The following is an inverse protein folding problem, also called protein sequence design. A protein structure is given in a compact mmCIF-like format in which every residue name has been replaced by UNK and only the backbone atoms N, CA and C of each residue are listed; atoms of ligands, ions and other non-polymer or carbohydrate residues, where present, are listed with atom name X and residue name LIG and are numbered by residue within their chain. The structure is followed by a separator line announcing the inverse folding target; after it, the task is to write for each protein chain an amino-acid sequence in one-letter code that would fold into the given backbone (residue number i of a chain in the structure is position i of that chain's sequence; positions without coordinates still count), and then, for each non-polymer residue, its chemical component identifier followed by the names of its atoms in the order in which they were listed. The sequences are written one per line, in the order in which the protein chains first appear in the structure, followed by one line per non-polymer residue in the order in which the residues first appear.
data_IF_990229827769
#
_entry.id   IF_990229827769
#
_cell.length_a   1.000
_cell.length_b   1.000
_cell.length_c   1.000
_cell.angle_alpha   90.00
_cell.angle_beta   90.00
_cell.angle_gamma   90.00
#
_symmetry.space_group_name_H-M   'P 1'
#
loop_
_entity.id
_entity.type
_entity.pdbx_description
1 polymer ?
#
# COMPACT_ATOMS: atom_id res chain seq x y z
N UNK A 1 11.99 -0.52 -10.70
CA UNK A 1 10.93 -0.79 -10.36
C UNK A 1 10.01 -1.52 -11.58
N UNK A 2 9.01 -2.63 -10.95
CA UNK A 2 8.52 -3.36 -11.36
C UNK A 2 7.18 -3.00 -11.89
N UNK A 3 6.40 -3.05 -13.02
CA UNK A 3 5.28 -2.48 -13.55
C UNK A 3 4.98 -3.97 -14.48
N UNK A 4 3.41 -5.01 -14.57
CA UNK A 4 2.81 -5.32 -15.31
C UNK A 4 2.41 -4.30 -16.50
N UNK A 5 2.58 -4.82 -17.70
CA UNK A 5 1.42 -4.58 -18.68
C UNK A 5 0.28 -4.98 -19.23
N UNK A 6 0.30 -6.01 -18.67
CA UNK A 6 -0.75 -7.14 -18.66
C UNK A 6 -1.96 -6.84 -18.40
N UNK A 7 -3.23 -7.38 -18.86
CA UNK A 7 -4.56 -7.69 -18.24
C UNK A 7 -4.26 -8.98 -17.07
N UNK A 8 -4.08 -9.55 -17.10
CA UNK A 8 -3.67 -10.52 -16.16
C UNK A 8 -2.32 -10.55 -14.85
N UNK A 9 -3.04 -11.04 -14.22
CA UNK A 9 -1.79 -10.66 -13.01
C UNK A 9 -0.78 -11.36 -13.20
N UNK A 10 0.90 -11.18 -13.12
CA UNK A 10 1.45 -11.68 -12.18
C UNK A 10 2.24 -11.68 -11.45
N UNK A 11 3.60 -12.50 -10.91
CA UNK A 11 4.77 -12.13 -9.76
C UNK A 11 5.76 -12.69 -10.07
N UNK A 12 6.37 -12.05 -9.47
CA UNK A 12 8.14 -12.42 -9.98
C UNK A 12 8.50 -13.40 -8.21
N UNK A 13 9.15 -14.67 -9.16
CA UNK A 13 9.02 -15.83 -8.18
C UNK A 13 10.36 -16.40 -7.89
N UNK A 14 11.04 -15.59 -8.74
CA UNK A 14 12.79 -15.88 -8.04
C UNK A 14 13.83 -14.68 -8.93
N UNK A 15 14.59 -14.43 -8.34
CA UNK A 15 15.88 -13.81 -9.16
C UNK A 15 17.13 -14.54 -8.72
N UNK A 16 18.13 -14.52 -9.60
CA UNK A 16 19.61 -15.03 -9.56
C UNK A 16 20.40 -13.87 -10.05
N UNK A 17 22.30 -14.16 -9.89
CA UNK A 17 23.01 -13.69 -10.54
C UNK A 17 23.90 -14.19 -10.72
N UNK A 18 24.79 -14.71 -11.62
CA UNK A 18 25.78 -15.30 -11.87
C UNK A 18 27.19 -15.24 -10.97
N UNK A 19 26.58 -13.64 -10.19
CA UNK A 19 28.09 -13.16 -9.38
C UNK A 19 27.51 -13.23 -7.86
N UNK A 20 26.22 -14.14 -7.40
CA UNK A 20 26.09 -13.75 -6.27
C UNK A 20 26.03 -15.27 -5.67
N UNK A 21 26.39 -15.95 -4.79
CA UNK A 21 25.59 -17.18 -3.87
C UNK A 21 24.18 -17.19 -3.36
N UNK A 22 23.40 -15.64 -3.02
CA UNK A 22 22.06 -15.21 -2.46
C UNK A 22 21.56 -14.48 -3.25
N UNK A 23 20.55 -14.66 -3.42
CA UNK A 23 19.66 -13.07 -3.88
C UNK A 23 18.05 -13.86 -2.85
N UNK A 24 17.63 -12.29 -2.44
CA UNK A 24 16.44 -12.22 -1.25
C UNK A 24 15.88 -11.67 -1.82
N UNK A 25 14.51 -11.58 -2.36
CA UNK A 25 13.45 -10.52 -2.11
C UNK A 25 12.80 -10.33 -1.02
N UNK A 26 12.63 -8.65 -0.46
CA UNK A 26 12.26 -8.07 0.78
C UNK A 26 11.38 -7.17 0.25
N UNK A 27 10.14 -7.56 1.33
CA UNK A 27 9.07 -7.12 1.12
C UNK A 27 8.13 -6.75 2.78
N UNK A 28 8.39 -5.10 2.49
CA UNK A 28 7.25 -4.41 3.45
C UNK A 28 5.77 -4.78 2.88
N UNK A 29 5.11 -5.47 3.36
CA UNK A 29 3.82 -5.86 3.10
C UNK A 29 2.59 -4.86 4.27
N UNK A 30 3.20 -4.80 5.02
CA UNK A 30 2.12 -4.02 5.87
C UNK A 30 2.09 -2.40 6.05
N UNK A 31 3.31 -2.05 5.56
CA UNK A 31 4.06 -0.53 5.12
C UNK A 31 4.23 -0.25 6.99
N UNK A 32 4.97 -0.87 7.36
CA UNK A 32 5.49 -0.48 8.58
C UNK A 32 6.69 -0.64 9.11
N UNK A 33 7.58 -0.41 7.93
CA UNK A 33 9.20 0.04 7.86
C UNK A 33 9.71 -1.53 7.93
N UNK A 34 8.75 -2.47 8.17
CA UNK A 34 9.89 -4.21 8.54
C UNK A 34 10.36 -4.83 7.40
N UNK A 35 11.03 -4.93 6.46
CA UNK A 35 10.92 -5.98 5.49
C UNK A 35 11.24 -7.18 5.58
N UNK A 36 10.50 -8.06 5.20
CA UNK A 36 10.42 -9.63 5.03
C UNK A 36 10.89 -10.17 3.91
N UNK A 37 12.02 -11.64 4.33
CA UNK A 37 11.75 -12.10 3.33
C UNK A 37 10.77 -12.49 2.80
N UNK A 38 10.60 -12.91 1.37
CA UNK A 38 9.44 -13.56 0.63
C UNK A 38 9.81 -14.45 -0.45
N UNK A 39 8.89 -15.15 -1.02
CA UNK A 39 9.35 -15.94 -1.93
C UNK A 39 8.81 -15.48 -3.71
N UNK A 40 8.00 -14.56 -3.33
CA UNK A 40 6.72 -13.87 -3.90
C UNK A 40 6.56 -12.71 -4.17
N UNK A 41 6.66 -11.71 -5.06
CA UNK A 41 6.82 -10.81 -4.92
C UNK A 41 5.26 -10.34 -6.41
N UNK A 42 4.13 -10.15 -5.89
CA UNK A 42 2.68 -9.87 -6.85
C UNK A 42 2.93 -8.75 -7.62
N UNK A 43 2.24 -8.97 -8.66
CA UNK A 43 2.15 -7.71 -9.45
C UNK A 43 0.86 -7.55 -10.11
N UNK A 44 -0.05 -6.77 -9.99
CA UNK A 44 -1.43 -6.19 -10.07
C UNK A 44 -1.71 -6.55 -11.86
N UNK A 45 -2.47 -6.77 -12.42
CA UNK A 45 -2.76 -6.34 -14.02
C UNK A 45 -2.93 -5.17 -14.38
N UNK A 46 -1.96 -4.21 -15.31
CA UNK A 46 -2.08 -3.03 -15.84
C UNK A 46 -1.32 -2.05 -14.25
N UNK A 47 -0.39 -3.18 -13.69
CA UNK A 47 -0.18 -2.49 -12.22
C UNK A 47 0.80 -2.55 -11.85
N UNK A 48 1.40 -2.21 -10.83
CA UNK A 48 2.40 -2.79 -9.79
C UNK A 48 1.99 -3.46 -8.69
N UNK A 49 3.42 -3.32 -7.73
CA UNK A 49 2.90 -4.55 -6.66
C UNK A 49 2.33 -3.94 -5.72
N UNK A 50 0.69 -4.63 -5.34
CA UNK A 50 0.14 -4.27 -4.56
C UNK A 50 0.30 -3.10 -3.21
N UNK A 51 -0.19 -2.06 -3.26
CA UNK A 51 -0.28 -0.97 -2.14
C UNK A 51 -0.45 -2.05 -0.41
N UNK A 52 0.52 -1.44 0.49
CA UNK A 52 -0.02 -1.82 1.81
C UNK A 52 -0.94 -1.41 2.38
N UNK A 53 -1.73 -1.54 3.42
CA UNK A 53 -2.89 -0.45 3.83
C UNK A 53 -1.97 1.00 4.56
N UNK A 54 -1.01 1.09 4.33
CA UNK A 54 -0.25 2.11 5.17
C UNK A 54 0.00 3.37 4.03
N UNK A 55 0.29 4.37 4.28
CA UNK A 55 0.60 5.62 2.94
C UNK A 55 1.90 5.54 2.81
N UNK A 56 2.43 5.41 1.38
CA UNK A 56 3.03 5.61 0.18
C UNK A 56 4.34 6.96 0.64
N UNK A 57 5.03 6.98 0.38
CA UNK A 57 5.53 8.28 0.72
C UNK A 57 6.86 8.70 -0.28
N UNK A 58 6.88 7.66 -1.01
CA UNK A 58 7.72 7.20 -2.39
C UNK A 58 8.56 6.07 -2.43
N UNK A 59 8.84 5.79 -3.81
CA UNK A 59 10.11 4.42 -3.70
C UNK A 59 9.31 2.79 -3.98
N UNK A 60 9.88 1.61 -3.83
CA UNK A 60 9.38 0.55 -3.66
C UNK A 60 9.19 -0.06 -3.00
N UNK A 61 7.81 -0.39 -2.25
CA UNK A 61 7.88 -1.42 -0.94
C UNK A 61 8.71 -2.55 -0.89
N UNK A 62 9.63 -3.11 -1.81
CA UNK A 62 10.28 -3.99 -2.04
C UNK A 62 11.92 -3.82 -2.18
N UNK A 63 12.53 -4.58 -2.14
CA UNK A 63 13.92 -4.51 -2.76
C UNK A 63 14.68 -6.29 -2.51
N UNK A 64 15.59 -6.06 -3.52
CA UNK A 64 17.11 -7.16 -3.44
C UNK A 64 17.64 -7.07 -2.28
N UNK A 65 18.21 -8.25 -1.37
CA UNK A 65 19.32 -8.49 -0.57
C UNK A 65 19.95 -9.34 -1.58
N UNK A 66 21.18 -8.66 -1.59
CA UNK A 66 22.37 -9.63 -2.61
C UNK A 66 23.26 -10.07 -1.70
N UNK A 67 23.90 -11.14 -1.36
CA UNK A 67 24.94 -11.12 -0.36
C UNK A 67 25.94 -12.54 -0.98
N UNK A 68 26.78 -12.65 -0.37
CA UNK A 68 27.65 -13.64 -0.55
C UNK A 68 28.60 -13.40 -1.89
N UNK A 69 29.01 -11.99 -2.77
CA UNK A 69 29.24 -12.19 -4.17
C UNK A 69 30.69 -12.81 -4.02
N UNK A 70 30.34 -13.71 -5.33
CA UNK A 70 31.64 -14.56 -6.40
C UNK A 70 32.92 -13.67 -6.75
N UNK A 71 32.58 -12.31 -6.98
CA UNK A 71 33.32 -11.20 -7.58
C UNK A 71 33.14 -9.93 -6.81
N UNK A 72 34.15 -8.99 -6.99
CA UNK A 72 34.46 -7.64 -6.53
C UNK A 72 33.29 -6.96 -7.36
N UNK A 73 32.13 -6.12 -6.90
CA UNK A 73 30.96 -5.11 -7.47
C UNK A 73 31.78 -4.14 -7.42
N UNK A 74 32.10 -3.14 -8.63
CA UNK A 74 32.71 -2.27 -8.31
C UNK A 74 31.93 -1.16 -8.79
N UNK A 75 31.63 0.33 -7.87
CA UNK A 75 30.90 1.39 -8.30
C UNK A 75 31.08 2.12 -9.86
N UNK A 76 29.71 2.47 -10.28
CA UNK A 76 29.77 2.35 -12.12
C UNK A 76 29.76 1.48 -12.88
N UNK A 77 29.89 0.30 -12.33
CA UNK A 77 29.50 -1.00 -12.92
C UNK A 77 28.03 -1.48 -13.29
N UNK A 78 27.97 -2.05 -13.80
CA UNK A 78 26.63 -3.02 -14.00
C UNK A 78 26.72 -4.39 -13.25
N UNK A 79 25.64 -4.61 -12.57
CA UNK A 79 25.50 -6.48 -12.22
C UNK A 79 24.13 -6.90 -12.47
N UNK A 80 24.20 -8.06 -13.35
CA UNK A 80 23.17 -8.66 -13.91
C UNK A 80 22.22 -9.43 -13.43
N UNK A 81 21.17 -9.15 -12.99
CA UNK A 81 19.99 -9.86 -12.04
C UNK A 81 19.60 -10.74 -13.30
N UNK A 82 19.17 -11.88 -12.93
CA UNK A 82 18.23 -12.31 -13.95
C UNK A 82 16.77 -12.94 -12.86
N UNK A 83 15.72 -12.15 -13.52
CA UNK A 83 13.64 -12.50 -12.92
C UNK A 83 13.38 -12.95 -13.65
N UNK A 84 12.58 -14.02 -12.43
CA UNK A 84 11.50 -15.08 -13.01
C UNK A 84 10.67 -14.41 -12.38
N UNK A 85 9.55 -14.27 -13.77
CA UNK A 85 8.47 -14.27 -13.59
C UNK A 85 7.38 -15.76 -13.87
N UNK A 86 5.80 -16.27 -13.16
CA UNK A 86 5.63 -16.73 -13.17
C UNK A 86 4.62 -16.79 -14.19
N UNK A 87 4.36 -15.73 -15.27
CA UNK A 87 3.26 -15.86 -16.83
C UNK A 87 4.52 -14.90 -17.79
N UNK A 88 5.16 -13.92 -17.42
CA UNK A 88 6.00 -13.39 -18.26
C UNK A 88 7.85 -13.90 -18.40
N UNK A 89 7.94 -14.83 -17.42
CA UNK A 89 8.97 -16.12 -18.17
C UNK A 89 10.22 -15.55 -17.12
N UNK A 90 11.30 -15.43 -18.34
CA UNK A 90 12.63 -14.82 -17.62
C UNK A 90 13.05 -13.48 -18.32
N UNK A 91 13.37 -12.69 -17.45
CA UNK A 91 14.48 -11.45 -18.16
C UNK A 91 15.46 -11.13 -17.22
N UNK A 92 16.56 -10.68 -17.94
CA UNK A 92 17.60 -10.19 -17.29
C UNK A 92 17.90 -8.66 -17.48
N UNK A 93 18.39 -8.15 -16.18
CA UNK A 93 18.13 -6.32 -15.93
C UNK A 93 19.54 -6.52 -15.65
N UNK A 94 20.67 -5.38 -16.05
CA UNK A 94 21.81 -4.39 -15.90
C UNK A 94 21.25 -3.59 -14.74
N UNK A 95 21.50 -4.19 -13.45
CA UNK A 95 21.80 -3.20 -12.36
C UNK A 95 22.75 -2.26 -12.13
N UNK A 96 22.71 -0.98 -11.95
CA UNK A 96 23.73 0.29 -11.69
C UNK A 96 24.37 -0.20 -10.71
N UNK A 97 25.68 -0.48 -10.27
CA UNK A 97 26.10 -0.43 -8.87
C UNK A 97 26.77 1.28 -8.74
N UNK A 98 26.34 1.69 -7.51
CA UNK A 98 27.11 3.14 -6.66
C UNK A 98 27.30 2.98 -5.45
N UNK A 99 28.53 3.66 -5.52
CA UNK A 99 29.33 3.56 -4.27
C UNK A 99 28.09 4.48 -3.24
N UNK A 100 28.03 3.94 -1.88
CA UNK A 100 27.89 4.49 -0.37
C UNK A 100 28.64 5.67 -0.31
N UNK A 101 28.06 6.78 -0.67
CA UNK A 101 29.32 7.82 -0.02
C UNK A 101 28.89 8.40 0.88
N UNK A 102 30.01 8.94 2.06
CA UNK A 102 29.93 9.48 3.39
C UNK A 102 28.54 10.73 3.08
N UNK A 103 27.10 10.77 3.84
CA UNK A 103 26.23 11.52 3.33
C UNK A 103 25.04 10.74 2.62
N UNK A 104 25.28 9.43 1.74
CA UNK A 104 23.82 9.01 1.28
C UNK A 104 23.39 8.54 2.42
N UNK A 105 22.27 8.66 2.89
CA UNK A 105 20.94 8.40 3.38
C UNK A 105 20.47 7.04 3.02
N UNK A 106 20.26 6.18 3.70
CA UNK A 106 19.57 5.03 3.35
C UNK A 106 18.39 5.77 2.72
N UNK A 107 17.81 4.92 1.40
CA UNK A 107 16.25 5.35 1.12
C UNK A 107 15.19 5.84 2.44
N UNK A 108 14.35 6.90 2.01
CA UNK A 108 13.39 6.88 3.01
C UNK A 108 12.84 5.69 2.52
N UNK A 109 12.21 4.99 3.74
CA UNK A 109 11.69 4.22 4.01
C UNK A 109 9.90 4.81 2.96
N UNK A 110 10.02 3.24 2.31
CA UNK A 110 8.81 3.41 0.99
C UNK A 110 7.39 4.21 1.53
N UNK A 111 7.07 3.15 2.68
CA UNK A 111 6.16 3.48 3.92
C UNK A 111 6.71 4.36 5.18
N UNK A 112 6.03 5.15 5.25
CA UNK A 112 5.86 5.55 6.63
C UNK A 112 4.51 5.28 7.16
N UNK A 113 4.89 4.48 8.57
CA UNK A 113 3.70 3.93 9.05
C UNK A 113 3.00 5.39 9.72
N UNK A 114 1.56 5.71 8.91
CA UNK A 114 1.07 7.16 9.69
C UNK A 114 1.45 7.41 10.85
N UNK A 115 1.83 8.15 11.41
CA UNK A 115 2.19 8.24 12.43
C UNK A 115 0.97 7.95 13.82
N UNK A 116 0.70 6.95 14.57
CA UNK A 116 0.10 7.09 15.24
C UNK A 116 -0.66 8.42 15.84
N UNK A 117 -2.05 8.46 15.84
CA UNK A 117 -2.96 9.90 15.67
C UNK A 117 -2.31 10.74 16.72
N UNK A 118 -1.23 11.57 16.17
CA UNK A 118 -0.88 11.89 17.36
C UNK A 118 -1.50 13.50 17.08
N UNK A 119 -2.62 13.43 17.99
CA UNK A 119 -3.27 14.38 18.49
C UNK A 119 -2.54 15.60 18.19
N UNK A 120 -2.78 16.83 17.14
CA UNK A 120 -2.14 18.02 17.13
C UNK A 120 -2.35 19.25 18.01
N UNK A 121 -0.87 19.48 18.60
CA UNK A 121 -1.10 20.88 19.44
C UNK A 121 -1.41 21.35 18.01
N UNK A 122 -2.19 22.40 18.48
CA UNK A 122 -2.68 23.61 17.59
C UNK A 122 -1.86 24.28 17.04
N UNK A 123 -1.36 24.80 15.83
CA UNK A 123 -0.62 25.65 15.55
C UNK A 123 -1.60 26.44 15.11
N UNK A 124 -1.68 28.26 15.46
CA UNK A 124 -2.59 28.68 15.17
C UNK A 124 -2.73 29.44 13.60
N UNK A 125 -2.11 29.05 12.93
CA UNK A 125 -1.74 30.22 11.70
C UNK A 125 -2.32 29.76 10.45
N UNK A 126 -2.29 28.37 10.07
CA UNK A 126 -2.87 27.52 9.01
C UNK A 126 -4.48 27.43 8.91
N UNK A 127 -4.98 27.94 7.81
CA UNK A 127 -6.42 27.63 7.10
C UNK A 127 -6.58 26.35 6.78
N UNK A 128 -7.63 25.33 7.79
CA UNK A 128 -7.46 24.24 7.39
C UNK A 128 -8.19 23.76 6.68
N UNK A 129 -8.30 23.24 5.06
CA UNK A 129 -9.44 22.67 4.10
C UNK A 129 -9.47 21.17 4.13
N UNK A 130 -8.76 20.47 4.73
CA UNK A 130 -8.48 18.88 4.68
C UNK A 130 -9.19 18.42 5.88
N UNK A 131 -9.96 19.32 7.01
CA UNK A 131 -10.11 18.72 8.12
C UNK A 131 -11.16 17.48 8.68
N UNK A 132 -11.58 17.21 7.47
CA UNK A 132 -13.16 16.24 7.98
C UNK A 132 -12.60 14.96 6.80
N UNK A 133 -11.60 14.63 5.59
CA UNK A 133 -11.42 13.74 5.26
C UNK A 133 -10.42 12.62 6.21
N UNK A 134 -11.92 11.28 5.85
CA UNK A 134 -10.62 10.05 7.23
C UNK A 134 -11.14 8.91 6.11
N UNK A 135 -10.04 8.03 6.28
CA UNK A 135 -9.98 6.81 6.20
C UNK A 135 -10.65 5.79 6.81
N UNK A 136 -11.15 4.83 6.72
CA UNK A 136 -12.05 4.13 7.56
C UNK A 136 -12.22 2.63 7.26
N UNK A 137 -11.62 1.62 7.85
CA UNK A 137 -11.33 0.14 7.30
C UNK A 137 -12.69 -0.53 8.14
N UNK A 138 -13.77 -1.00 7.82
CA UNK A 138 -14.44 -1.79 8.67
C UNK A 138 -15.73 -2.91 7.73
N UNK A 139 -16.74 -3.42 8.52
CA UNK A 139 -17.26 -3.86 7.74
C UNK A 139 -18.42 -3.24 7.50
N UNK A 140 -19.23 -3.42 6.21
CA UNK A 140 -20.74 -2.92 6.03
C UNK A 140 -21.57 -3.58 6.22
N UNK A 141 -22.18 -3.18 7.23
CA UNK A 141 -23.52 -3.56 8.16
C UNK A 141 -24.98 -3.28 7.77
N UNK A 142 -25.58 -3.83 7.31
CA UNK A 142 -27.18 -3.16 7.10
C UNK A 142 -27.84 -2.18 8.16
N UNK A 143 -28.24 -1.00 8.18
CA UNK A 143 -28.78 -0.36 8.97
C UNK A 143 -30.35 -0.43 9.37
N UNK A 144 -30.79 -0.11 10.50
CA UNK A 144 -32.15 -0.30 11.00
C UNK A 144 -33.18 0.26 9.79
N UNK A 145 -32.91 0.95 8.46
CA UNK A 145 -33.77 1.14 7.43
C UNK A 145 -33.26 0.51 6.34
N UNK A 146 -34.30 0.09 5.18
CA UNK A 146 -33.63 -0.33 4.08
C UNK A 146 -32.72 0.69 3.15
N UNK A 147 -31.57 0.45 2.55
CA UNK A 147 -30.76 1.33 1.87
C UNK A 147 -29.73 1.97 2.96
N UNK A 148 -29.93 1.71 4.29
CA UNK A 148 -29.09 2.72 4.93
C UNK A 148 -27.53 1.36 5.23
N UNK A 149 -26.70 1.96 5.08
CA UNK A 149 -25.03 0.89 5.23
C UNK A 149 -24.94 1.54 6.03
N UNK A 150 -23.71 0.91 7.31
CA UNK A 150 -23.00 1.44 8.06
C UNK A 150 -21.71 0.87 8.05
N UNK A 151 -20.62 1.43 8.38
CA UNK A 151 -19.27 0.72 8.74
C UNK A 151 -19.02 0.72 9.79
N UNK A 152 -18.68 -0.11 10.13
CA UNK A 152 -18.65 -0.87 11.95
C UNK A 152 -17.01 -1.04 11.78
N UNK A 153 -16.30 0.00 12.43
CA UNK A 153 -15.26 -0.63 13.47
C UNK A 153 -14.90 -0.44 14.58
N UNK A 154 -14.27 -1.80 15.60
CA UNK A 154 -14.14 -1.30 16.71
C UNK A 154 -14.79 -0.76 17.57
N UNK A 155 -15.97 -0.82 17.70
CA UNK A 155 -16.98 -0.02 18.32
C UNK A 155 -17.94 0.92 17.76
N UNK A 156 -17.29 1.69 16.67
CA UNK A 156 -17.86 2.92 15.90
C UNK A 156 -18.46 2.50 15.06
N UNK A 157 -19.85 3.35 14.43
CA UNK A 157 -20.40 2.79 12.98
C UNK A 157 -20.36 4.33 12.70
N UNK A 158 -20.18 4.25 11.08
CA UNK A 158 -20.38 5.20 10.42
C UNK A 158 -21.55 5.22 9.15
N UNK A 159 -21.99 6.34 8.85
CA UNK A 159 -23.42 5.94 7.63
C UNK A 159 -22.33 6.36 6.50
N UNK A 160 -22.28 5.18 5.88
CA UNK A 160 -21.83 5.30 4.50
C UNK A 160 -23.34 6.45 3.72
N UNK A 161 -22.36 7.62 2.78
CA UNK A 161 -23.46 7.74 1.75
C UNK A 161 -22.93 7.95 0.50
N UNK A 162 -23.37 7.30 -0.88
CA UNK A 162 -22.45 7.74 -1.93
C UNK A 162 -21.39 6.51 -2.12
N UNK A 163 -21.63 5.60 -1.93
CA UNK A 163 -20.71 4.49 -1.96
C UNK A 163 -21.52 3.12 -3.14
N UNK A 164 -20.39 2.98 -3.72
CA UNK A 164 -20.65 2.31 -5.18
C UNK A 164 -21.21 0.86 -4.48
N UNK A 165 -22.56 0.61 -5.03
CA UNK A 165 -23.64 -1.03 -4.61
C UNK A 165 -22.38 -1.78 -4.87
N UNK A 166 -21.55 -1.57 -5.50
CA UNK A 166 -20.84 -2.97 -6.22
C UNK A 166 -19.75 -3.66 -5.09
N UNK A 167 -19.13 -3.05 -4.61
CA UNK A 167 -18.38 -2.38 -3.53
C UNK A 167 -18.85 -2.33 -1.88
N UNK A 168 -19.85 -1.65 -1.85
CA UNK A 168 -20.47 -1.21 -0.42
C UNK A 168 -21.85 -1.71 -0.32
N UNK A 169 -21.46 -3.28 0.37
CA UNK A 169 -22.87 -3.62 0.32
C UNK A 169 -23.02 -4.89 1.41
N UNK A 170 -23.83 -4.73 2.09
CA UNK A 170 -24.01 -5.64 3.52
C UNK A 170 -22.87 -6.88 3.58
N UNK A 171 -22.33 -7.07 4.38
CA UNK A 171 -21.10 -8.19 4.39
C UNK A 171 -19.97 -7.54 4.32
N UNK A 172 -19.80 -6.89 3.24
CA UNK A 172 -18.56 -6.46 2.10
C UNK A 172 -17.85 -6.32 3.69
N UNK A 173 -16.42 -6.51 3.80
CA UNK A 173 -15.24 -5.61 4.23
C UNK A 173 -14.65 -4.19 3.51
N UNK A 174 -14.54 -3.65 3.91
CA UNK A 174 -13.82 -2.52 2.71
C UNK A 174 -13.24 -1.19 3.20
N UNK A 175 -12.43 -0.80 2.46
CA UNK A 175 -11.35 0.70 3.15
C UNK A 175 -12.13 1.58 2.23
N UNK A 176 -13.12 2.44 3.37
CA UNK A 176 -13.31 3.89 2.97
C UNK A 176 -12.61 4.66 3.08
N UNK A 177 -12.45 5.81 1.75
CA UNK A 177 -11.98 7.15 2.12
C UNK A 177 -13.15 7.92 2.14
N UNK A 178 -13.52 8.64 2.88
CA UNK A 178 -14.37 9.83 2.70
C UNK A 178 -14.58 11.01 3.56
N UNK A 179 -15.68 11.85 3.21
CA UNK A 179 -15.81 13.24 4.01
C UNK A 179 -16.75 13.04 5.79
N UNK A 180 -16.58 13.13 6.42
CA UNK A 180 -17.42 13.06 7.46
C UNK A 180 -18.08 14.36 7.69
N UNK A 181 -19.30 14.57 7.67
CA UNK A 181 -20.30 15.51 7.35
C UNK A 181 -21.05 15.75 9.12
N UNK A 182 -20.01 16.38 10.02
CA UNK A 182 -20.36 16.58 11.44
C UNK A 182 -21.67 17.29 11.64
N UNK A 183 -23.00 17.10 12.52
CA UNK A 183 -23.86 18.02 12.40
C UNK A 183 -25.37 17.83 11.21
N UNK A 184 -24.91 16.75 10.26
CA UNK A 184 -25.95 16.41 9.34
C UNK A 184 -26.90 15.64 9.95
N UNK A 185 -28.20 15.99 9.85
CA UNK A 185 -29.07 15.13 10.22
C UNK A 185 -29.30 13.70 9.65
N UNK A 186 -28.51 12.66 9.88
CA UNK A 186 -28.63 11.17 9.12
C UNK A 186 -29.99 10.77 9.50
N UNK A 187 -30.23 10.66 8.42
CA UNK A 187 -31.97 10.01 7.89
C UNK A 187 -32.12 8.61 7.88
N UNK A 188 -30.68 8.19 8.57
CA UNK A 188 -30.92 6.41 8.87
C UNK A 188 -30.79 6.12 10.45
N UNK A 189 -30.95 6.90 11.79
CA UNK A 189 -30.36 7.00 13.04
C UNK A 189 -29.02 8.11 13.43
N UNK A 190 -28.86 7.10 14.34
CA UNK A 190 -27.70 7.88 15.36
C UNK A 190 -26.46 7.13 14.65
N UNK A 191 -25.02 8.02 14.25
CA UNK A 191 -24.20 7.83 13.97
C UNK A 191 -23.59 9.07 12.81
N UNK A 192 -22.19 8.99 12.91
CA UNK A 192 -21.82 10.60 12.20
C UNK A 192 -21.61 9.84 10.65
N UNK A 193 -21.87 10.64 10.04
CA UNK A 193 -22.46 10.81 8.20
C UNK A 193 -20.81 10.75 7.58
N UNK A 194 -21.14 9.51 7.14
CA UNK A 194 -19.32 9.32 6.17
C UNK A 194 -19.58 9.37 5.09
N UNK A 195 -19.66 10.72 3.46
CA UNK A 195 -19.75 10.69 2.69
C UNK A 195 -18.63 10.17 1.85
N UNK A 196 -18.77 8.72 1.03
CA UNK A 196 -17.76 7.53 0.22
C UNK A 196 -17.24 8.78 -0.77
N UNK A 197 -15.93 8.94 -0.55
CA UNK A 197 -15.22 9.55 -1.63
C UNK A 197 -14.89 8.33 -2.78
N UNK A 198 -13.97 7.46 -1.89
CA UNK A 198 -13.47 6.28 -3.00
C UNK A 198 -13.90 5.11 -2.06
N UNK A 199 -14.15 3.61 -1.86
CA UNK A 199 -14.15 2.50 -1.30
C UNK A 199 -13.51 1.32 -2.17
N UNK A 200 -12.85 0.98 -1.52
CA UNK A 200 -12.01 -0.65 -2.02
C UNK A 200 -12.40 -1.85 -1.38
N UNK A 201 -12.68 -3.19 -1.68
CA UNK A 201 -12.81 -4.18 -1.12
C UNK A 201 -11.49 -4.62 -0.69
N UNK A 202 -12.09 -4.91 1.04
CA UNK A 202 -10.71 -5.07 2.02
C UNK A 202 -10.75 -6.71 2.55
N UNK A 203 -10.36 -7.71 1.60
CA UNK A 203 -10.45 -9.12 2.48
C UNK A 203 -9.38 -9.68 3.07
#
# INVERSE_FOLDING_TARGET
MLFNQAQAPDALVEVESPHAKQVQMLWDRECDGTYERVDRIPLLPEGSVPNAPGQRTGGAPYHLEISDLSTLVRPGTTFPLTLTFERAGRTTIDAKVQATRDGDAPPAPPCRTAPAPTTPTPDPTQPPTDQWKISVVGTVEQGAEPGCLLLSERGRAYILLDGDPAVVHPGARVAVHGQLEPGTPAGCGHGDVLRVLDAIPFT
#
